data_IF_544387277386
#
_entry.id   IF_544387277386
#
_cell.length_a   1.000
_cell.length_b   1.000
_cell.length_c   1.000
_cell.angle_alpha   90.00
_cell.angle_beta   90.00
_cell.angle_gamma   90.00
#
_symmetry.space_group_name_H-M   'P 1'
#
loop_
_entity.id
_entity.type
_entity.pdbx_description
1 polymer ?
#
# COMPACT_ATOMS: atom_id res chain seq x y z
N UNK A 1 14.22 -13.46 -11.37
CA UNK A 1 13.26 -14.13 -11.30
C UNK A 1 12.48 -13.19 -10.16
N UNK A 2 11.34 -13.25 -10.49
CA UNK A 2 10.19 -12.70 -9.90
C UNK A 2 9.04 -14.05 -9.68
N UNK A 3 9.84 -14.55 -9.05
CA UNK A 3 8.97 -16.32 -8.46
C UNK A 3 9.14 -16.87 -7.00
N UNK A 4 8.10 -17.57 -6.71
CA UNK A 4 8.23 -17.79 -5.46
C UNK A 4 7.56 -19.11 -5.52
N UNK A 5 8.03 -20.14 -5.21
CA UNK A 5 7.28 -21.59 -4.97
C UNK A 5 7.33 -21.75 -3.28
N UNK A 6 6.37 -22.02 -2.73
CA UNK A 6 6.51 -22.82 -1.24
C UNK A 6 7.36 -23.97 -0.93
N UNK A 7 8.49 -23.93 -1.04
CA UNK A 7 9.77 -24.80 -0.82
C UNK A 7 10.57 -23.53 -0.01
N UNK A 8 11.02 -23.84 0.84
CA UNK A 8 11.37 -22.82 1.74
C UNK A 8 13.33 -23.59 1.64
N UNK A 9 13.42 -24.72 1.43
CA UNK A 9 14.80 -25.35 1.75
C UNK A 9 15.60 -24.98 0.67
N UNK A 10 17.05 -24.91 0.40
CA UNK A 10 18.19 -24.48 -0.12
C UNK A 10 19.00 -25.52 -1.22
N UNK A 11 18.08 -26.50 -1.32
CA UNK A 11 18.50 -28.04 -1.86
C UNK A 11 17.49 -28.51 -2.98
N UNK A 12 16.36 -27.63 -2.66
CA UNK A 12 15.11 -27.88 -3.47
C UNK A 12 15.52 -27.69 -5.00
N UNK A 13 14.68 -28.62 -5.85
CA UNK A 13 15.03 -28.74 -7.29
C UNK A 13 15.43 -27.27 -8.35
N UNK A 14 14.25 -26.40 -7.58
CA UNK A 14 14.46 -25.23 -8.26
C UNK A 14 15.64 -24.52 -7.83
N UNK A 15 16.17 -24.07 -6.37
CA UNK A 15 17.06 -23.74 -5.80
C UNK A 15 18.37 -24.47 -6.37
N UNK A 16 18.58 -25.98 -6.81
CA UNK A 16 19.74 -26.33 -7.04
C UNK A 16 19.92 -25.92 -8.42
N UNK A 17 18.80 -25.99 -9.18
CA UNK A 17 18.98 -25.74 -10.95
C UNK A 17 19.63 -24.13 -10.92
N UNK A 18 18.68 -22.97 -9.94
CA UNK A 18 19.50 -21.31 -10.11
C UNK A 18 20.95 -21.56 -9.46
N UNK A 19 21.45 -22.57 -8.60
CA UNK A 19 22.98 -22.41 -8.13
C UNK A 19 23.59 -23.16 -9.55
N UNK A 20 23.48 -24.36 -10.07
CA UNK A 20 24.02 -24.46 -11.63
C UNK A 20 24.49 -23.47 -12.36
N UNK A 21 22.94 -22.90 -12.53
CA UNK A 21 23.12 -21.41 -13.50
C UNK A 21 24.24 -20.28 -13.30
N UNK A 22 24.55 -20.13 -11.87
CA UNK A 22 25.70 -19.39 -11.11
C UNK A 22 26.94 -19.85 -11.35
N UNK A 23 26.73 -21.07 -10.71
CA UNK A 23 28.14 -22.01 -11.45
C UNK A 23 29.06 -21.52 -12.91
N UNK A 24 27.90 -21.37 -13.69
CA UNK A 24 28.12 -21.26 -14.65
C UNK A 24 28.13 -19.75 -15.46
N UNK A 25 28.69 -18.79 -14.67
CA UNK A 25 28.72 -17.57 -14.66
C UNK A 25 27.32 -16.43 -15.20
N UNK A 26 26.40 -17.41 -14.37
CA UNK A 26 24.82 -16.37 -14.79
C UNK A 26 24.78 -15.85 -13.53
N UNK A 27 24.45 -14.18 -13.73
CA UNK A 27 23.85 -13.87 -12.30
C UNK A 27 22.60 -14.30 -12.34
N UNK A 28 21.73 -14.80 -11.11
CA UNK A 28 20.63 -14.76 -10.81
C UNK A 28 20.54 -13.72 -9.75
N UNK A 29 19.21 -12.84 -10.09
CA UNK A 29 18.54 -12.16 -9.21
C UNK A 29 17.07 -12.73 -8.97
N UNK A 30 16.52 -13.04 -7.81
CA UNK A 30 15.74 -13.64 -7.21
C UNK A 30 14.34 -12.99 -5.99
N UNK A 31 13.83 -12.85 -6.15
CA UNK A 31 12.62 -12.24 -5.47
C UNK A 31 12.44 -13.01 -3.93
N UNK A 32 12.50 -12.54 -2.89
CA UNK A 32 12.76 -13.35 -1.41
C UNK A 32 11.19 -14.12 -0.98
N UNK A 33 10.16 -13.39 -1.52
CA UNK A 33 8.43 -13.83 -1.57
C UNK A 33 8.00 -12.97 -0.49
N UNK A 34 6.97 -12.85 -0.55
CA UNK A 34 5.67 -11.82 0.38
C UNK A 34 5.19 -12.41 1.49
N UNK A 35 5.96 -13.08 2.07
CA UNK A 35 5.59 -13.97 3.33
C UNK A 35 5.97 -13.73 4.59
N UNK A 36 5.88 -12.08 4.90
CA UNK A 36 6.57 -11.57 6.19
C UNK A 36 6.44 -11.51 7.12
N UNK A 37 4.75 -11.74 7.35
CA UNK A 37 3.61 -12.28 8.20
C UNK A 37 3.68 -13.07 8.64
N UNK A 38 4.76 -14.36 8.17
CA UNK A 38 5.07 -15.70 8.35
C UNK A 38 6.04 -15.45 9.49
N UNK A 39 6.84 -14.43 10.21
CA UNK A 39 7.77 -14.49 10.51
C UNK A 39 9.29 -14.97 9.60
N UNK A 40 10.47 -15.31 10.63
CA UNK A 40 11.57 -15.60 10.46
C UNK A 40 11.22 -16.71 9.20
N UNK A 41 12.45 -16.73 8.46
CA UNK A 41 12.84 -18.22 7.94
C UNK A 41 11.44 -17.84 7.03
N UNK A 42 11.08 -17.21 6.28
CA UNK A 42 9.84 -17.28 5.17
C UNK A 42 10.42 -16.88 3.78
N UNK A 43 11.49 -16.56 3.50
CA UNK A 43 12.36 -16.35 2.10
C UNK A 43 12.00 -18.12 1.46
N UNK A 44 11.43 -17.72 0.53
CA UNK A 44 10.82 -19.07 -0.79
C UNK A 44 12.48 -19.46 -1.81
N UNK A 45 11.89 -20.56 -2.31
CA UNK A 45 12.60 -20.62 -3.75
C UNK A 45 12.10 -20.27 -4.67
N UNK A 46 13.37 -19.51 -5.85
CA UNK A 46 14.64 -19.86 -5.56
C UNK A 46 15.64 -18.84 -4.32
N UNK A 47 15.10 -17.49 -4.21
CA UNK A 47 15.29 -17.03 -3.13
C UNK A 47 16.28 -17.95 -1.89
N UNK A 48 16.22 -18.82 -2.06
CA UNK A 48 17.18 -19.75 -0.78
C UNK A 48 18.53 -20.02 -1.63
N UNK A 49 18.40 -20.18 -2.77
CA UNK A 49 19.63 -20.94 -3.43
C UNK A 49 20.77 -20.06 -2.47
N UNK A 50 21.79 -20.81 -2.19
CA UNK A 50 23.06 -20.09 -1.46
C UNK A 50 23.79 -18.69 -2.40
N UNK A 51 24.09 -19.01 -3.59
CA UNK A 51 24.81 -17.60 -4.67
C UNK A 51 23.41 -16.79 -5.21
N UNK A 52 22.09 -16.92 -5.13
CA UNK A 52 21.61 -16.06 -5.65
C UNK A 52 21.35 -14.90 -4.62
N UNK A 53 21.37 -13.61 -5.78
CA UNK A 53 20.88 -12.46 -5.02
C UNK A 53 19.42 -12.30 -4.63
N UNK A 54 19.39 -12.63 -3.58
CA UNK A 54 17.65 -12.42 -2.95
C UNK A 54 17.19 -10.75 -2.27
N UNK A 55 16.57 -10.82 -3.29
CA UNK A 55 15.88 -9.53 -3.11
C UNK A 55 14.44 -8.66 -2.29
N UNK A 56 14.57 -8.09 -0.71
CA UNK A 56 13.61 -8.09 -0.37
C UNK A 56 13.04 -6.81 -0.61
N UNK A 57 11.63 -6.58 -0.81
CA UNK A 57 10.85 -4.94 -1.05
C UNK A 57 11.20 -4.35 0.31
N UNK A 58 11.61 -3.31 0.00
CA UNK A 58 11.21 -1.53 0.34
C UNK A 58 10.12 -0.80 -0.42
N UNK A 59 9.48 -0.27 0.78
CA UNK A 59 8.56 0.75 0.00
C UNK A 59 9.26 2.26 -0.07
N UNK A 60 9.47 2.17 -2.12
CA UNK A 60 10.17 3.32 -2.60
C UNK A 60 9.66 5.10 -1.49
N UNK A 61 11.25 6.20 -1.79
CA UNK A 61 10.79 7.43 -1.36
C UNK A 61 9.95 7.95 -2.31
N UNK A 62 9.16 7.65 -3.16
CA UNK A 62 8.64 8.77 -4.14
C UNK A 62 7.52 7.76 -4.50
N UNK A 63 6.08 8.19 -4.52
CA UNK A 63 5.26 7.52 -5.10
C UNK A 63 4.23 8.17 -6.19
N UNK A 64 3.97 7.81 -7.46
CA UNK A 64 2.97 7.96 -8.28
C UNK A 64 1.80 8.45 -7.65
N UNK A 65 0.82 9.10 -7.37
CA UNK A 65 -0.46 8.66 -6.71
C UNK A 65 -1.14 9.97 -6.63
N UNK A 66 -2.62 9.89 -6.89
CA UNK A 66 -4.07 10.36 -6.82
C UNK A 66 -3.98 11.42 -5.83
N UNK A 67 -4.18 12.46 -5.45
CA UNK A 67 -4.79 13.18 -4.03
C UNK A 67 -5.91 14.18 -4.12
N UNK A 68 -6.18 14.67 -3.18
CA UNK A 68 -7.35 15.43 -2.74
C UNK A 68 -6.86 16.54 -1.69
N UNK A 69 -7.60 17.24 -1.64
CA UNK A 69 -7.36 18.74 -1.29
C UNK A 69 -8.43 19.06 -0.09
N UNK A 70 -8.83 19.59 1.17
CA UNK A 70 -9.99 19.78 2.01
C UNK A 70 -9.65 21.43 1.64
N UNK A 71 -10.87 21.75 1.85
CA UNK A 71 -11.36 23.39 1.71
C UNK A 71 -10.67 23.84 3.03
N UNK A 72 -9.98 25.13 1.86
CA UNK A 72 -9.37 26.59 2.80
C UNK A 72 -7.70 25.67 3.14
N UNK A 73 -7.50 24.65 2.41
CA UNK A 73 -6.07 23.99 2.76
C UNK A 73 -5.53 23.20 1.52
N UNK A 74 -4.39 23.89 1.25
CA UNK A 74 -3.18 23.52 0.04
C UNK A 74 -2.65 22.25 0.00
N UNK A 75 -2.91 21.63 1.26
CA UNK A 75 -2.16 20.54 1.54
C UNK A 75 -2.98 19.45 0.85
N UNK A 76 -1.67 18.29 0.32
CA UNK A 76 -2.67 17.21 -0.79
C UNK A 76 -2.39 16.17 0.55
N UNK A 77 -3.85 15.19 0.13
CA UNK A 77 -3.58 14.26 0.58
C UNK A 77 -3.12 13.01 -0.10
N UNK A 78 -1.87 12.15 -0.88
CA UNK A 78 -2.28 11.12 -1.75
C UNK A 78 -3.32 9.81 -1.35
N UNK A 79 -3.45 9.39 -1.77
CA UNK A 79 -4.43 8.17 -2.10
C UNK A 79 -3.81 7.15 -2.85
N UNK A 80 -4.24 5.75 -2.54
CA UNK A 80 -4.56 4.32 -3.73
C UNK A 80 -6.10 4.14 -4.24
N UNK A 81 -6.54 4.28 -5.17
CA UNK A 81 -7.71 3.45 -5.13
C UNK A 81 -8.30 2.26 -5.38
N UNK A 82 -8.90 1.00 -4.75
CA UNK A 82 -9.47 0.04 -5.03
C UNK A 82 -9.87 -0.44 -6.47
N UNK A 83 -10.49 0.61 -7.04
CA UNK A 83 -11.14 0.41 -8.72
C UNK A 83 -9.90 0.79 -9.61
N UNK A 84 -8.72 1.02 -9.11
CA UNK A 84 -7.67 1.51 -10.27
C UNK A 84 -8.14 2.84 -10.41
N UNK A 85 -7.38 4.20 -11.16
CA UNK A 85 -7.37 5.30 -11.06
C UNK A 85 -7.94 6.32 -10.70
N UNK A 86 -8.58 7.60 -10.48
CA UNK A 86 -8.39 8.82 -9.95
C UNK A 86 -10.24 8.35 -9.55
N UNK A 87 -10.28 8.14 -8.29
CA UNK A 87 -11.63 9.10 -7.66
C UNK A 87 -12.37 10.36 -7.50
N UNK A 88 -13.51 10.35 -8.28
CA UNK A 88 -14.13 11.60 -8.89
C UNK A 88 -15.18 11.83 -7.42
N UNK A 89 -14.87 13.10 -6.49
CA UNK A 89 -15.43 13.95 -6.03
C UNK A 89 -15.05 15.21 -5.84
N UNK A 90 -16.06 16.30 -5.62
CA UNK A 90 -15.71 17.24 -5.45
C UNK A 90 -16.85 18.40 -4.12
N UNK A 91 -16.23 18.80 -3.24
CA UNK A 91 -16.67 19.85 -1.89
C UNK A 91 -17.09 18.41 -1.50
N UNK A 92 -16.80 17.49 -0.97
CA UNK A 92 -17.86 16.01 -0.56
C UNK A 92 -17.10 16.24 1.04
N UNK A 93 -18.05 16.40 1.82
CA UNK A 93 -17.87 16.46 3.13
C UNK A 93 -17.36 15.00 3.96
N UNK A 94 -16.60 15.38 4.94
CA UNK A 94 -15.69 14.35 5.48
C UNK A 94 -16.32 13.94 6.70
N UNK A 95 -16.19 12.69 7.42
CA UNK A 95 -16.65 12.44 8.54
C UNK A 95 -15.85 10.95 8.92
N UNK A 96 -15.54 10.96 10.46
CA UNK A 96 -14.49 9.57 10.55
C UNK A 96 -16.06 8.55 10.92
N UNK A 97 -15.77 7.35 10.97
CA UNK A 97 -16.76 6.36 11.33
C UNK A 97 -17.24 5.81 12.40
N UNK A 98 -16.28 6.62 14.00
CA UNK A 98 -16.64 6.68 14.48
C UNK A 98 -15.61 7.93 15.61
N UNK A 99 -15.34 7.95 16.84
CA UNK A 99 -14.87 9.26 17.31
C UNK A 99 -13.28 8.32 17.85
N UNK A 100 -13.42 6.96 18.17
CA UNK A 100 -12.52 5.80 19.06
C UNK A 100 -11.47 6.14 18.31
N UNK A 101 -11.79 5.98 16.86
CA UNK A 101 -11.03 5.39 16.10
C UNK A 101 -9.84 4.26 16.16
N UNK A 102 -10.91 2.98 16.33
CA UNK A 102 -10.32 1.99 16.83
C UNK A 102 -10.03 0.95 15.62
N UNK A 103 -9.66 -0.60 15.46
CA UNK A 103 -8.92 -1.40 14.79
C UNK A 103 -10.56 -2.14 14.71
N UNK A 104 -11.12 -1.80 15.14
CA UNK A 104 -12.75 -2.17 15.05
C UNK A 104 -13.58 -2.16 14.20
N UNK A 105 -13.27 -0.86 14.19
CA UNK A 105 -14.23 0.68 13.25
C UNK A 105 -14.51 -0.15 11.78
N UNK A 106 -15.77 0.34 11.39
CA UNK A 106 -16.38 -0.55 10.40
C UNK A 106 -16.59 -2.22 10.04
N UNK A 107 -16.15 -2.97 11.04
CA UNK A 107 -16.35 -4.21 11.35
C UNK A 107 -17.53 -4.49 11.78
N UNK A 108 -18.30 -3.76 12.44
CA UNK A 108 -20.23 -3.55 12.37
C UNK A 108 -20.70 -2.69 12.04
N UNK A 109 -21.96 -2.36 11.70
CA UNK A 109 -22.97 -0.91 11.14
C UNK A 109 -22.56 0.07 12.22
N UNK A 110 -22.35 1.07 11.33
CA UNK A 110 -22.59 2.19 12.34
C UNK A 110 -23.32 2.94 12.77
N UNK A 111 -23.81 3.30 14.00
CA UNK A 111 -25.12 4.06 14.72
C UNK A 111 -24.56 5.56 14.27
N UNK A 112 -23.78 6.31 13.09
CA UNK A 112 -23.98 7.57 12.85
C UNK A 112 -24.51 7.49 11.57
N UNK A 113 -24.95 8.62 11.09
CA UNK A 113 -25.41 9.02 9.41
C UNK A 113 -24.04 9.52 8.97
N UNK A 114 -23.60 8.50 7.77
CA UNK A 114 -22.45 8.82 7.15
C UNK A 114 -23.36 8.94 5.81
N UNK A 115 -24.94 9.27 5.68
CA UNK A 115 -24.95 9.79 4.28
C UNK A 115 -24.58 10.90 3.49
N UNK A 116 -24.02 10.85 2.72
CA UNK A 116 -23.34 11.44 1.33
C UNK A 116 -22.20 11.82 1.76
N UNK A 117 -21.36 11.51 2.70
CA UNK A 117 -20.15 11.35 3.04
C UNK A 117 -18.68 10.82 2.44
N UNK A 118 -17.73 11.11 2.68
CA UNK A 118 -16.44 10.61 2.46
C UNK A 118 -15.92 10.27 3.85
N UNK A 119 -16.03 8.52 4.36
CA UNK A 119 -15.81 8.25 5.31
C UNK A 119 -14.56 7.92 5.97
N UNK A 120 -13.33 8.23 6.83
CA UNK A 120 -12.29 7.85 7.26
C UNK A 120 -12.40 7.05 8.62
N UNK A 121 -11.88 5.58 8.37
CA UNK A 121 -11.93 4.39 9.18
C UNK A 121 -10.05 3.86 9.02
N UNK A 122 -9.81 3.17 10.07
CA UNK A 122 -9.03 2.94 10.75
C UNK A 122 -8.52 1.68 10.06
N UNK A 123 -7.49 1.22 9.38
CA UNK A 123 -7.29 0.06 9.12
C UNK A 123 -7.43 -1.17 10.37
N UNK A 124 -7.48 -2.34 10.05
CA UNK A 124 -7.25 -3.31 11.27
C UNK A 124 -8.57 -4.04 11.29
N UNK A 125 -8.87 -5.27 12.17
CA UNK A 125 -9.03 -6.19 12.43
C UNK A 125 -10.22 -7.02 11.50
N UNK A 126 -10.63 -5.97 10.48
CA UNK A 126 -11.63 -6.71 9.18
C UNK A 126 -11.12 -6.47 7.95
N UNK A 127 -11.70 -6.95 6.96
CA UNK A 127 -11.11 -6.64 5.56
C UNK A 127 -11.25 -5.05 5.24
N UNK A 128 -10.94 -4.77 3.95
CA UNK A 128 -11.30 -2.95 3.12
C UNK A 128 -12.65 -3.42 3.07
N UNK A 129 -12.97 -4.68 2.80
CA UNK A 129 -14.35 -4.99 2.17
C UNK A 129 -15.67 -5.09 3.18
N UNK A 130 -15.23 -5.66 3.97
CA UNK A 130 -16.36 -5.69 5.22
C UNK A 130 -16.54 -4.23 5.79
N UNK A 131 -15.19 -3.41 5.92
CA UNK A 131 -15.27 -1.62 6.19
C UNK A 131 -16.27 -1.41 5.63
N UNK A 132 -15.72 -1.26 3.97
CA UNK A 132 -16.73 -0.54 2.70
C UNK A 132 -17.62 -0.80 2.49
N UNK A 133 -18.59 -1.87 2.68
CA UNK A 133 -19.74 -2.70 3.23
C UNK A 133 -20.71 -2.06 3.59
N UNK A 134 -19.79 -1.81 4.99
CA UNK A 134 -20.55 -1.06 6.40
C UNK A 134 -21.09 0.30 6.21
N UNK A 135 -19.57 1.25 5.53
CA UNK A 135 -20.02 2.74 4.56
C UNK A 135 -21.13 2.68 4.32
N UNK A 136 -21.29 1.68 3.04
CA UNK A 136 -21.89 1.45 2.37
C UNK A 136 -23.54 1.75 2.70
N UNK A 137 -23.96 0.59 3.40
CA UNK A 137 -25.07 0.08 3.88
C UNK A 137 -25.31 1.76 4.66
N UNK A 138 -24.54 2.24 5.59
CA UNK A 138 -25.10 3.37 6.30
C UNK A 138 -25.24 4.94 5.66
N UNK A 139 -24.91 4.96 4.07
CA UNK A 139 -25.44 5.87 3.41
C UNK A 139 -23.78 6.58 2.85
N UNK A 140 -22.52 6.41 2.99
CA UNK A 140 -21.58 6.32 2.90
C UNK A 140 -20.99 6.80 1.70
N UNK A 141 -20.42 7.45 0.44
CA UNK A 141 -20.36 7.68 -0.18
C UNK A 141 -19.01 7.25 -1.23
N UNK A 142 -18.13 7.41 -0.08
CA UNK A 142 -16.28 6.95 -0.20
C UNK A 142 -15.88 6.36 1.06
N UNK A 143 -15.23 5.12 1.00
CA UNK A 143 -14.35 4.86 2.24
C UNK A 143 -13.14 4.95 2.13
N UNK A 144 -12.74 6.18 3.16
CA UNK A 144 -11.14 6.26 3.05
C UNK A 144 -10.35 5.31 3.93
N UNK A 145 -9.71 4.88 3.86
CA UNK A 145 -8.98 3.54 5.03
C UNK A 145 -7.45 3.94 5.21
N UNK A 146 -7.09 4.47 6.19
CA UNK A 146 -5.92 5.00 6.64
C UNK A 146 -5.48 3.91 7.39
N UNK A 147 -4.24 3.38 7.17
CA UNK A 147 -2.81 2.59 7.51
C UNK A 147 -2.38 3.23 8.72
N UNK A 148 -2.34 2.72 9.61
CA UNK A 148 -1.85 2.99 11.10
C UNK A 148 -0.31 2.36 11.60
N UNK A 149 0.27 2.00 10.25
CA UNK A 149 1.83 1.78 9.97
C UNK A 149 1.84 3.23 8.74
N UNK A 150 3.24 2.90 8.70
CA UNK A 150 3.85 4.07 7.70
C UNK A 150 3.61 3.44 6.25
N UNK A 151 3.68 3.98 5.25
CA UNK A 151 3.04 3.46 4.11
C UNK A 151 2.14 3.84 3.78
N UNK A 152 1.35 3.34 2.12
CA UNK A 152 0.31 3.81 1.54
C UNK A 152 -0.25 2.22 1.41
N UNK A 153 -1.09 1.32 1.50
CA UNK A 153 -1.97 0.37 1.71
C UNK A 153 -2.58 0.23 0.45
N UNK A 154 -2.16 -0.96 -0.50
CA UNK A 154 -3.25 -0.89 -1.76
C UNK A 154 -3.97 -1.96 -1.14
N UNK A 155 -5.77 -0.96 -1.26
CA UNK A 155 -6.96 -1.80 -1.17
C UNK A 155 -7.56 -2.58 -2.33
N UNK A 156 -7.32 -4.09 -1.88
CA UNK A 156 -8.10 -5.33 -3.01
C UNK A 156 -9.40 -5.71 -2.51
N UNK A 157 -10.47 -5.00 -2.90
CA UNK A 157 -11.88 -5.10 -2.68
C UNK A 157 -12.82 -6.03 -4.23
N UNK A 158 -13.68 -6.83 -3.13
CA UNK A 158 -14.84 -7.27 -4.14
C UNK A 158 -15.37 -6.71 -4.78
N UNK A 159 -15.94 -7.65 -5.93
CA UNK A 159 -17.20 -6.84 -6.82
C UNK A 159 -18.79 -6.59 -6.18
N UNK A 160 -18.53 -6.57 -4.86
CA UNK A 160 -19.86 -6.49 -4.26
C UNK A 160 -19.54 -5.13 -3.51
N UNK A 161 -18.22 -4.47 -3.62
CA UNK A 161 -18.03 -3.38 -2.92
C UNK A 161 -18.51 -2.17 -4.00
N UNK A 162 -19.36 -1.22 -3.96
CA UNK A 162 -20.17 -0.49 -4.72
C UNK A 162 -19.72 0.65 -4.94
N UNK A 163 -19.03 1.31 -3.64
CA UNK A 163 -18.46 2.56 -3.18
C UNK A 163 -16.79 2.76 -3.55
N UNK A 164 -16.20 3.41 -4.40
CA UNK A 164 -14.75 4.08 -4.06
C UNK A 164 -13.91 3.71 -2.72
N UNK A 165 -13.06 2.85 -3.16
CA UNK A 165 -12.25 2.54 -1.45
C UNK A 165 -11.00 3.21 -1.59
N UNK A 166 -10.67 3.96 -0.91
CA UNK A 166 -9.53 5.03 -0.78
C UNK A 166 -8.19 4.58 0.23
N UNK A 167 -7.35 4.32 0.12
CA UNK A 167 -6.53 4.11 1.41
C UNK A 167 -5.23 5.47 1.25
N UNK A 168 -4.95 6.13 2.77
CA UNK A 168 -4.23 6.93 2.90
C UNK A 168 -3.43 6.72 3.99
N UNK A 169 -2.32 7.52 4.25
CA UNK A 169 -1.06 6.89 5.05
C UNK A 169 -1.65 7.67 6.79
N UNK A 170 -1.24 7.30 7.36
CA UNK A 170 -1.50 7.82 9.05
C UNK A 170 -1.30 9.31 8.73
N UNK A 171 0.14 9.87 8.05
CA UNK A 171 0.36 11.58 7.94
C UNK A 171 -1.48 12.18 7.24
N UNK A 172 -1.73 11.13 6.16
CA UNK A 172 -3.07 11.88 5.38
C UNK A 172 -3.98 12.06 6.61
N UNK A 173 -4.05 10.95 7.53
CA UNK A 173 -5.39 11.07 8.26
C UNK A 173 -4.97 12.27 9.37
N UNK A 174 -4.15 12.25 10.18
CA UNK A 174 -3.79 13.70 11.18
C UNK A 174 -4.22 14.72 10.53
N UNK A 175 -3.65 14.82 9.52
CA UNK A 175 -3.92 16.62 8.78
C UNK A 175 -5.59 16.49 8.22
N UNK A 176 -5.98 15.37 7.95
CA UNK A 176 -7.76 15.50 8.11
C UNK A 176 -8.20 15.48 9.36
N UNK A 177 -7.86 15.31 10.37
CA UNK A 177 -7.99 15.74 11.88
C UNK A 177 -7.95 16.97 12.17
N UNK A 178 -6.43 17.25 11.86
CA UNK A 178 -6.21 18.93 12.15
C UNK A 178 -7.37 19.31 11.59
N UNK A 179 -7.56 19.57 10.15
CA UNK A 179 -8.44 20.45 9.23
C UNK A 179 -10.11 20.26 10.01
N UNK A 180 -10.55 19.12 9.93
CA UNK A 180 -11.75 18.89 10.75
C UNK A 180 -11.81 19.57 12.18
N UNK A 181 -10.81 19.53 12.97
CA UNK A 181 -10.69 20.33 14.61
C UNK A 181 -10.56 21.88 14.50
N UNK A 182 -9.94 22.66 13.16
CA UNK A 182 -9.63 23.52 13.08
C UNK A 182 -10.83 24.74 12.70
N UNK A 183 -11.56 23.77 11.59
CA UNK A 183 -13.41 23.93 11.50
C UNK A 183 -14.03 24.66 12.18
N UNK A 184 -13.94 23.48 13.30
CA UNK A 184 -14.89 22.79 14.41
C UNK A 184 -14.71 24.11 15.25
N UNK A 185 -13.44 25.20 15.47
CA UNK A 185 -13.27 25.91 16.32
C UNK A 185 -13.60 27.15 16.00
N UNK A 186 -13.56 27.00 14.16
CA UNK A 186 -14.46 28.20 13.36
C UNK A 186 -15.89 28.77 13.51
N UNK A 187 -16.45 27.54 13.52
CA UNK A 187 -17.83 27.36 13.68
C UNK A 187 -18.57 27.98 15.34
N UNK A 188 -17.50 27.83 16.04
CA UNK A 188 -17.91 28.21 17.50
C UNK A 188 -17.58 29.78 17.71
N UNK A 189 -16.47 30.43 16.66
CA UNK A 189 -16.16 31.82 17.03
C UNK A 189 -16.95 32.81 15.92
N UNK A 190 -17.06 32.04 14.32
CA UNK A 190 -18.01 32.94 13.70
C UNK A 190 -19.10 32.53 12.96
N UNK A 191 -20.82 33.18 13.51
CA UNK A 191 -21.90 32.75 13.18
C UNK A 191 -22.05 33.06 11.26
N UNK A 192 -21.19 33.19 10.89
CA UNK A 192 -21.46 34.10 9.83
C UNK A 192 -20.63 33.27 8.20
N UNK A 193 -21.87 32.17 7.46
CA UNK A 193 -21.16 32.28 5.69
C UNK A 193 -19.93 31.20 5.80
N UNK A 194 -18.98 30.97 6.25
CA UNK A 194 -17.63 29.99 6.25
C UNK A 194 -18.23 28.66 6.84
N UNK A 195 -17.89 27.84 5.64
CA UNK A 195 -18.03 26.02 5.47
C UNK A 195 -17.29 25.75 6.70
N UNK A 196 -17.93 25.54 8.00
CA UNK A 196 -17.46 24.30 9.08
C UNK A 196 -17.40 23.32 8.66
N UNK A 197 -17.61 22.56 7.26
CA UNK A 197 -17.56 21.43 7.10
C UNK A 197 -16.28 20.99 5.94
N UNK A 198 -15.19 19.36 7.02
CA UNK A 198 -14.32 19.89 6.35
C UNK A 198 -14.99 19.06 4.85
N UNK A 199 -14.43 19.52 3.52
CA UNK A 199 -14.74 18.77 2.24
C UNK A 199 -13.56 18.93 1.76
N UNK A 200 -13.63 17.43 0.83
CA UNK A 200 -12.41 16.84 -0.24
C UNK A 200 -12.69 16.96 -1.84
N UNK A 201 -12.22 17.41 -2.14
CA UNK A 201 -11.63 17.69 -3.86
C UNK A 201 -10.88 16.83 -4.35
N UNK A 202 -10.97 15.85 -5.17
CA UNK A 202 -10.47 15.42 -6.33
C UNK A 202 -9.34 16.12 -6.84
N UNK A 203 -8.18 15.36 -7.04
CA UNK A 203 -7.37 15.94 -8.36
C UNK A 203 -6.27 15.23 -9.11
N UNK A 204 -5.77 15.64 -10.12
CA UNK A 204 -4.85 14.78 -10.78
C UNK A 204 -3.54 13.76 -10.21
N UNK A 205 -3.38 12.97 -10.91
CA UNK A 205 -2.02 12.50 -10.79
C UNK A 205 -0.98 13.46 -10.37
N UNK A 206 -0.07 13.49 -9.57
CA UNK A 206 1.31 13.53 -8.98
C UNK A 206 1.91 12.42 -8.33
N UNK A 207 3.83 13.26 -8.67
CA UNK A 207 4.38 12.34 -7.80
C UNK A 207 4.35 12.81 -6.80
N UNK A 208 4.14 12.38 -5.30
CA UNK A 208 4.20 12.50 -3.94
C UNK A 208 5.27 11.78 -3.33
N UNK A 209 5.83 12.80 -2.82
CA UNK A 209 6.70 12.50 -1.27
C UNK A 209 5.99 11.94 -0.26
N UNK A 210 6.05 10.84 0.32
CA UNK A 210 5.69 9.86 1.39
C UNK A 210 6.50 10.53 2.59
N UNK A 211 6.75 10.86 3.37
CA UNK A 211 7.65 10.70 4.39
C UNK A 211 7.90 8.79 5.03
N UNK A 212 8.60 8.65 5.76
CA UNK A 212 9.02 7.96 6.71
C UNK A 212 9.66 6.80 5.53
N UNK A 213 9.50 6.30 4.07
CA UNK A 213 9.69 5.39 3.06
C UNK A 213 11.21 4.93 2.93
N UNK A 214 11.78 4.03 4.17
CA UNK A 214 12.93 3.53 3.49
C UNK A 214 12.74 1.81 4.49
N UNK A 215 11.72 1.43 5.06
CA UNK A 215 11.33 0.56 5.60
C UNK A 215 11.38 -0.70 4.86
N UNK A 216 11.91 -2.09 5.17
CA UNK A 216 11.16 -3.25 4.54
C UNK A 216 10.09 -3.20 4.39
N UNK A 217 9.17 -3.43 3.46
CA UNK A 217 7.67 -4.25 3.31
C UNK A 217 7.92 -5.03 4.54
N UNK A 218 6.08 -4.75 4.85
CA UNK A 218 5.33 -5.99 5.93
C UNK A 218 5.32 -7.24 5.23
N UNK A 219 5.05 -7.05 4.32
CA UNK A 219 4.66 -8.45 3.38
C UNK A 219 6.17 -9.27 2.85
N UNK A 220 7.15 -8.38 3.14
CA UNK A 220 8.60 -8.99 2.78
C UNK A 220 9.17 -9.87 3.43
N UNK A 221 9.85 -11.12 2.61
CA UNK A 221 9.79 -12.42 3.70
C UNK A 221 11.02 -12.06 4.06
N UNK A 222 11.14 -12.19 5.42
CA UNK A 222 12.60 -12.19 5.94
C UNK A 222 13.35 -13.87 6.09
N UNK A 223 14.66 -14.11 6.67
CA UNK A 223 15.35 -14.70 6.81
C UNK A 223 15.93 -15.15 7.98
N UNK A 224 16.79 -16.10 8.04
CA UNK A 224 17.66 -16.74 7.40
C UNK A 224 17.11 -17.59 6.38
N UNK A 225 17.50 -18.26 5.50
CA UNK A 225 16.91 -19.25 4.75
C UNK A 225 16.78 -20.39 5.92
N UNK A 226 15.84 -21.02 5.03
CA UNK A 226 14.88 -22.45 6.20
C UNK A 226 15.92 -23.45 6.26
N UNK A 227 17.07 -23.53 5.58
CA UNK A 227 18.24 -24.93 5.93
C UNK A 227 19.27 -23.21 6.98
N UNK A 228 19.42 -22.32 7.18
CA UNK A 228 20.03 -21.68 7.95
C UNK A 228 21.86 -21.30 7.25
N UNK A 229 21.44 -22.06 6.09
CA UNK A 229 22.60 -21.90 5.13
C UNK A 229 23.42 -20.99 4.76
N UNK A 230 22.32 -19.71 4.99
CA UNK A 230 22.79 -18.60 4.08
C UNK A 230 21.82 -17.07 5.07
N UNK A 231 22.70 -16.29 4.76
CA UNK A 231 21.60 -14.63 5.38
C UNK A 231 20.89 -14.30 4.33
N UNK A 232 19.54 -14.68 4.45
CA UNK A 232 18.71 -14.03 3.34
C UNK A 232 17.56 -12.67 3.74
N UNK A 233 17.07 -11.94 2.89
CA UNK A 233 17.55 -11.43 1.53
C UNK A 233 18.71 -10.52 1.79
N UNK A 234 19.67 -11.11 0.83
CA UNK A 234 20.90 -10.29 0.29
C UNK A 234 20.73 -8.93 0.50
N UNK A 235 19.99 -8.30 -0.05
CA UNK A 235 19.33 -6.48 -0.66
C UNK A 235 18.08 -6.64 -0.28
N UNK A 236 17.60 -5.09 0.03
CA UNK A 236 16.21 -4.43 -0.50
C UNK A 236 16.49 -3.99 -1.50
N UNK A 237 15.35 -3.64 -2.47
CA UNK A 237 15.10 -2.58 -3.31
C UNK A 237 13.84 -2.06 -3.57
N UNK A 238 13.45 -1.26 -4.06
CA UNK A 238 11.93 -0.67 -4.18
C UNK A 238 11.19 -1.54 -4.85
N UNK A 239 10.11 -1.98 -4.04
CA UNK A 239 9.16 -3.58 -4.39
C UNK A 239 7.92 -2.73 -3.88
N UNK A 240 7.66 -1.63 -3.28
CA UNK A 240 6.10 -1.55 -2.97
C UNK A 240 5.83 0.11 -4.11
N UNK A 241 4.62 -0.44 -4.44
CA UNK A 241 4.04 0.44 -5.64
C UNK A 241 5.22 1.11 -6.76
N UNK A 242 5.49 0.06 -7.37
CA UNK A 242 6.16 0.09 -8.58
C UNK A 242 4.84 0.49 -9.78
N UNK A 243 5.71 1.56 -9.92
CA UNK A 243 4.52 1.85 -11.84
C UNK A 243 5.10 1.81 -12.27
N UNK A 244 4.38 0.72 -13.38
CA UNK A 244 5.56 -0.11 -13.99
C UNK A 244 4.63 -0.31 -15.52
N UNK A 245 4.99 -0.98 -16.63
CA UNK A 245 3.67 -1.66 -18.11
C UNK A 245 3.31 -2.51 -17.71
N UNK A 246 1.99 -2.58 -17.98
CA UNK A 246 0.84 -3.61 -17.58
C UNK A 246 0.14 -4.11 -19.03
N UNK A 247 -0.55 -5.36 -18.83
CA UNK A 247 -1.27 -5.44 -20.69
C UNK A 247 -2.26 -4.43 -20.81
N UNK A 248 -2.30 -3.98 -22.28
CA UNK A 248 -3.16 -3.30 -22.45
C UNK A 248 -4.50 -3.46 -22.80
N UNK A 249 -4.80 -4.91 -22.16
CA UNK A 249 -6.41 -4.90 -22.37
C UNK A 249 -6.76 -4.76 -20.74
N UNK A 250 -5.60 -4.52 -19.68
CA UNK A 250 -5.81 -4.24 -18.05
C UNK A 250 -5.46 -3.05 -18.06
N UNK A 251 -5.19 -1.96 -18.88
CA UNK A 251 -5.46 -0.79 -18.69
C UNK A 251 -3.56 -0.04 -18.89
N UNK A 252 -2.66 -1.06 -19.30
CA UNK A 252 -1.20 -0.62 -20.18
C UNK A 252 -0.27 -0.22 -18.89
N UNK A 253 -0.53 0.51 -17.88
CA UNK A 253 0.02 0.52 -16.85
C UNK A 253 -0.43 0.29 -15.79
N UNK A 254 0.45 -0.17 -14.29
CA UNK A 254 -0.41 -0.65 -13.14
C UNK A 254 0.71 -0.20 -12.39
N UNK A 255 0.21 0.14 -10.77
CA UNK A 255 0.99 -0.03 -9.44
C UNK A 255 0.94 -1.24 -8.95
N UNK A 256 2.06 -2.04 -8.66
CA UNK A 256 1.84 -3.22 -8.11
C UNK A 256 3.16 -2.97 -7.14
N UNK A 257 2.94 -3.85 -5.85
CA UNK A 257 3.93 -4.23 -5.08
C UNK A 257 4.15 -5.81 -4.29
N UNK A 258 5.14 -5.99 -4.48
CA UNK A 258 6.04 -6.97 -3.90
C UNK A 258 7.51 -7.25 -4.09
N UNK A 259 8.00 -8.46 -3.94
CA UNK A 259 9.33 -8.49 -3.89
C UNK A 259 9.65 -8.66 -5.14
N UNK A 260 8.84 -9.32 -6.03
CA UNK A 260 8.24 -9.52 -7.66
C UNK A 260 8.96 -8.26 -8.12
N UNK A 261 8.51 -6.91 -7.58
CA UNK A 261 9.26 -5.73 -8.65
C UNK A 261 10.43 -5.03 -7.80
N UNK A 262 10.38 -5.47 -6.67
CA UNK A 262 12.05 -5.10 -6.17
C UNK A 262 12.75 -5.80 -7.05
N UNK A 263 13.06 -7.16 -6.96
CA UNK A 263 13.91 -7.92 -7.61
C UNK A 263 14.04 -7.53 -9.29
N UNK A 264 13.83 -7.54 -10.26
CA UNK A 264 14.15 -6.28 -11.77
C UNK A 264 14.75 -5.39 -11.50
N UNK A 265 14.58 -4.37 -10.34
CA UNK A 265 15.85 -3.20 -10.31
C UNK A 265 16.51 -3.93 -9.96
N UNK A 266 17.09 -4.37 -8.98
CA UNK A 266 18.59 -5.16 -8.98
C UNK A 266 19.26 -5.95 -9.71
N UNK A 267 18.08 -6.60 -10.81
CA UNK A 267 18.44 -7.10 -12.40
C UNK A 267 19.12 -6.59 -13.21
N UNK A 268 17.89 -5.12 -13.27
CA UNK A 268 19.14 -4.23 -14.01
C UNK A 268 20.37 -3.37 -13.24
N UNK A 269 20.64 -3.07 -12.27
CA UNK A 269 21.98 -2.56 -11.69
C UNK A 269 22.82 -3.65 -12.13
N UNK A 270 22.55 -5.38 -11.89
CA UNK A 270 23.24 -5.61 -12.01
C UNK A 270 23.76 -6.24 -13.45
N UNK A 271 23.03 -6.03 -14.42
CA UNK A 271 22.97 -6.05 -16.11
C UNK A 271 24.00 -4.53 -16.47
N UNK A 272 23.75 -3.26 -15.65
CA UNK A 272 24.59 -2.29 -16.24
C UNK A 272 25.71 -2.52 -15.46
N UNK A 273 26.37 -2.87 -14.57
CA UNK A 273 27.55 -3.41 -13.89
C UNK A 273 28.44 -4.18 -14.48
N UNK A 274 27.70 -5.05 -15.43
CA UNK A 274 28.24 -6.14 -16.21
C UNK A 274 28.87 -5.85 -17.67
N UNK A 275 28.55 -4.86 -18.40
CA UNK A 275 28.48 -3.68 -19.17
C UNK A 275 29.97 -3.32 -18.61
#
# INVERSE_FOLDING_TARGET
>A
MSLGIDVYWSDSLVASMVQSLIENGIVVVASAGNSGTSGLFSTSAPGTAPDVITVGAAESSMLSTYYFTLNGFYEQIGYSSSKGGMATFQNMPIAFYDDQLTSWDGCTASKDDLAGKMVVVRRGACTYESKAINIAKAGGLVATIYNDVNGLPLASVGKNVTIPVLTISYRGMTRIAQVVNELSRRKFMFRGGISTVATATSSTERAMLIDDMHLPSESSSWGPSSSMQSIKPTVLADGVHVYSTYPRKLGSWATMLGTSMAAPHVAGICAAHLE
#
